data_IF_957622563891
#
_entry.id   IF_957622563891
#
_cell.length_a   1.000
_cell.length_b   1.000
_cell.length_c   1.000
_cell.angle_alpha   90.00
_cell.angle_beta   90.00
_cell.angle_gamma   90.00
#
_symmetry.space_group_name_H-M   'P 1'
#
loop_
_entity.id
_entity.type
_entity.pdbx_description
1 polymer ?
#
# COMPACT_ATOMS: atom_id res chain seq x y z
N UNK A 1 14.71 1.93 -1.72
CA UNK A 1 14.61 0.16 -2.79
C UNK A 1 13.59 0.21 -3.68
N UNK A 2 13.85 -0.12 -4.78
CA UNK A 2 12.90 -0.31 -5.76
C UNK A 2 12.21 -1.90 -5.23
N UNK A 3 10.98 -2.07 -5.43
CA UNK A 3 9.93 -3.01 -5.36
C UNK A 3 9.60 -4.32 -6.64
N UNK A 4 9.21 -3.03 -7.11
CA UNK A 4 8.63 -3.77 -8.59
C UNK A 4 7.69 -2.79 -9.58
N UNK A 5 7.32 -3.28 -10.62
CA UNK A 5 6.62 -2.28 -11.48
C UNK A 5 5.51 -1.46 -11.10
N UNK A 6 5.04 -0.38 -11.52
CA UNK A 6 3.65 -0.13 -11.04
C UNK A 6 2.76 -0.41 -11.65
N UNK A 7 1.74 -0.54 -11.03
CA UNK A 7 0.34 -1.81 -11.62
C UNK A 7 -0.43 -0.49 -12.59
N UNK A 8 -0.11 0.55 -12.35
CA UNK A 8 -0.90 2.00 -13.50
C UNK A 8 -0.03 2.50 -14.55
N UNK A 9 1.42 2.97 -14.56
CA UNK A 9 2.11 2.97 -15.46
C UNK A 9 3.49 2.63 -15.30
N UNK A 10 4.18 3.07 -16.70
CA UNK A 10 5.65 2.14 -16.74
C UNK A 10 6.91 2.61 -15.72
N UNK A 11 6.59 3.08 -14.73
CA UNK A 11 7.56 3.73 -13.85
C UNK A 11 7.87 2.23 -12.56
N UNK A 12 8.12 2.47 -11.83
CA UNK A 12 8.64 1.54 -10.74
C UNK A 12 8.31 2.26 -9.50
N UNK A 13 7.69 0.68 -8.58
CA UNK A 13 7.21 1.21 -7.27
C UNK A 13 8.59 1.30 -6.20
N UNK A 14 8.87 2.72 -5.56
CA UNK A 14 9.75 2.78 -4.36
C UNK A 14 9.39 2.47 -2.90
N UNK A 15 10.25 1.88 -2.30
CA UNK A 15 10.10 1.91 -1.11
C UNK A 15 10.91 3.10 -0.16
N UNK A 16 10.10 4.27 0.78
CA UNK A 16 11.19 5.16 1.06
C UNK A 16 10.17 4.94 2.76
N UNK A 17 11.52 5.46 3.58
CA UNK A 17 10.87 5.92 5.17
C UNK A 17 10.04 7.32 5.25
N UNK A 18 8.74 7.47 5.93
CA UNK A 18 8.40 8.72 6.04
C UNK A 18 8.43 9.18 7.29
N UNK A 19 8.06 10.07 7.93
CA UNK A 19 7.21 10.49 9.52
C UNK A 19 6.23 10.88 9.34
N UNK A 20 5.09 10.24 10.23
CA UNK A 20 3.75 10.96 9.64
C UNK A 20 3.15 10.81 11.54
N UNK A 21 3.15 11.81 12.25
CA UNK A 21 2.55 12.32 13.34
C UNK A 21 3.73 11.50 14.19
N UNK A 22 4.89 11.68 13.96
CA UNK A 22 5.45 11.55 14.64
C UNK A 22 6.22 9.84 14.90
N UNK A 23 5.37 9.08 13.93
CA UNK A 23 5.80 7.77 13.79
C UNK A 23 6.62 7.19 12.18
N UNK A 24 7.54 6.61 12.44
CA UNK A 24 8.03 5.96 11.49
C UNK A 24 7.65 5.46 10.72
N UNK A 25 7.09 5.17 9.57
CA UNK A 25 6.41 4.37 8.56
C UNK A 25 7.42 4.30 7.69
N UNK A 26 7.04 3.02 6.51
CA UNK A 26 7.11 2.95 5.06
C UNK A 26 6.18 3.50 4.28
N UNK A 27 6.33 4.09 3.34
CA UNK A 27 5.73 4.04 2.21
C UNK A 27 6.40 3.70 0.43
N UNK A 28 5.24 3.11 -0.23
CA UNK A 28 5.72 2.23 -1.52
C UNK A 28 4.71 3.40 -2.19
N UNK A 29 5.70 3.76 -2.84
CA UNK A 29 5.25 5.12 -4.23
C UNK A 29 5.57 4.85 -5.05
N UNK A 30 4.86 4.79 -6.46
CA UNK A 30 5.64 4.89 -8.16
C UNK A 30 6.33 5.91 -8.36
N UNK A 31 7.26 6.55 -8.86
CA UNK A 31 8.67 6.95 -8.97
C UNK A 31 7.84 8.49 -9.85
N UNK A 32 6.38 8.23 -10.85
CA UNK A 32 5.64 8.89 -11.19
C UNK A 32 5.31 9.94 -10.32
N UNK A 33 4.68 9.18 -8.90
CA UNK A 33 3.87 9.96 -8.08
C UNK A 33 4.85 10.86 -7.19
N UNK A 34 5.36 12.31 -8.18
CA UNK A 34 5.96 12.93 -7.60
C UNK A 34 4.90 14.01 -6.72
N UNK A 35 5.43 14.48 -5.36
CA UNK A 35 4.98 15.24 -4.55
C UNK A 35 5.41 16.46 -4.24
N UNK A 36 5.47 17.70 -3.68
CA UNK A 36 5.26 18.93 -3.42
C UNK A 36 4.71 18.93 -1.93
N UNK A 37 5.67 19.41 -0.78
CA UNK A 37 4.98 19.91 0.46
C UNK A 37 4.47 21.54 0.15
N UNK A 38 3.38 22.00 0.05
CA UNK A 38 2.26 22.95 0.49
C UNK A 38 2.71 23.42 2.06
N UNK A 39 2.88 24.75 1.40
CA UNK A 39 2.81 25.85 3.46
C UNK A 39 1.64 24.95 4.37
N UNK A 40 0.61 24.79 3.58
CA UNK A 40 -0.59 24.24 4.44
C UNK A 40 -0.90 23.06 5.07
N UNK A 41 0.49 22.10 4.71
CA UNK A 41 0.57 20.58 5.81
C UNK A 41 -0.24 20.32 4.65
N UNK A 42 -0.73 20.37 3.68
CA UNK A 42 -1.90 19.76 2.95
C UNK A 42 -0.20 18.97 1.48
N UNK A 43 -0.95 17.66 0.97
CA UNK A 43 -0.26 16.60 0.59
C UNK A 43 -0.58 16.63 -1.30
N UNK A 44 -0.19 17.77 -1.81
CA UNK A 44 -0.79 17.76 -3.09
C UNK A 44 0.45 17.19 -4.23
N UNK A 45 0.02 16.31 -5.43
CA UNK A 45 0.98 15.72 -6.10
C UNK A 45 1.46 16.98 -7.30
N UNK A 46 2.51 16.86 -7.65
CA UNK A 46 2.98 18.34 -8.28
C UNK A 46 2.18 18.46 -9.94
N UNK A 47 2.13 19.47 -10.64
CA UNK A 47 1.48 19.17 -11.83
C UNK A 47 2.09 18.54 -12.67
N UNK A 48 3.35 18.21 -12.68
CA UNK A 48 4.35 16.71 -13.53
C UNK A 48 3.88 15.31 -13.06
N UNK A 49 3.00 15.19 -12.05
CA UNK A 49 2.47 13.45 -11.82
C UNK A 49 1.80 13.06 -12.09
N UNK A 50 2.02 12.05 -12.91
CA UNK A 50 1.40 11.10 -14.43
C UNK A 50 1.17 9.81 -13.65
N UNK A 51 1.05 9.76 -11.86
CA UNK A 51 0.68 8.74 -11.37
C UNK A 51 0.45 8.92 -9.93
N UNK A 52 -0.65 8.60 -9.07
CA UNK A 52 -0.87 8.39 -7.83
C UNK A 52 -0.91 7.71 -6.86
N UNK A 53 -0.48 5.97 -7.71
CA UNK A 53 -0.33 4.96 -6.92
C UNK A 53 0.69 5.00 -5.59
N UNK A 54 0.42 4.74 -3.96
CA UNK A 54 0.99 4.57 -3.00
C UNK A 54 0.18 3.96 -2.44
N UNK A 55 0.98 3.46 -1.50
CA UNK A 55 0.74 2.48 -0.35
C UNK A 55 0.92 2.32 1.16
N UNK A 56 0.54 3.20 1.92
CA UNK A 56 1.10 3.32 3.20
C UNK A 56 1.32 1.73 3.84
N UNK A 57 2.45 1.63 4.74
CA UNK A 57 2.89 0.53 5.64
C UNK A 57 1.91 0.19 6.81
N UNK A 58 1.03 1.18 6.74
CA UNK A 58 0.08 1.00 8.17
C UNK A 58 -1.50 0.69 7.17
N UNK A 59 -1.77 0.39 6.19
CA UNK A 59 -2.95 0.67 5.28
C UNK A 59 -3.69 -0.09 5.75
N UNK A 60 -3.24 -1.11 6.85
CA UNK A 60 -4.21 -2.50 7.14
C UNK A 60 -4.46 -2.40 8.88
N UNK A 61 -4.27 -1.32 9.35
CA UNK A 61 -4.27 -0.86 10.78
C UNK A 61 -5.43 -1.29 11.09
N UNK A 62 -6.76 -1.15 10.86
CA UNK A 62 -7.96 -0.58 10.83
C UNK A 62 -8.58 -2.11 11.06
N UNK A 63 -7.91 -3.37 10.49
CA UNK A 63 -8.17 -4.47 10.34
C UNK A 63 -7.12 -5.11 11.54
N UNK A 64 -6.21 -4.48 12.35
CA UNK A 64 -4.97 -4.78 13.29
C UNK A 64 -3.77 -5.66 13.03
N UNK A 65 -3.89 -5.34 11.33
CA UNK A 65 -2.58 -5.73 10.94
C UNK A 65 -1.64 -4.09 11.17
N UNK A 66 -0.58 -4.27 12.02
CA UNK A 66 0.40 -3.08 11.98
C UNK A 66 1.43 -2.84 10.97
N UNK A 67 1.62 -3.74 10.13
CA UNK A 67 2.56 -3.32 9.05
C UNK A 67 1.97 -4.44 8.09
N UNK A 68 2.16 -3.50 6.99
CA UNK A 68 2.13 -4.39 5.44
C UNK A 68 3.99 -4.17 4.79
N UNK A 69 4.75 -5.55 4.72
CA UNK A 69 5.79 -5.31 4.46
C UNK A 69 5.76 -5.37 3.06
N UNK A 70 7.67 -5.12 2.05
CA UNK A 70 8.31 -5.01 1.53
C UNK A 70 7.78 -6.30 0.83
N UNK A 71 8.04 -7.82 1.53
CA UNK A 71 7.59 -8.55 0.60
C UNK A 71 6.38 -8.66 0.02
N UNK A 72 5.41 -8.52 1.17
CA UNK A 72 3.87 -8.45 0.99
C UNK A 72 3.33 -7.61 -0.34
N UNK A 73 3.89 -6.37 -0.42
CA UNK A 73 4.44 -5.30 -1.73
C UNK A 73 4.66 -5.92 -3.18
N UNK A 74 5.91 -6.77 -2.81
CA UNK A 74 6.89 -7.61 -4.11
C UNK A 74 5.58 -8.35 -4.31
N UNK A 75 5.05 -9.20 -3.81
CA UNK A 75 4.03 -10.14 -4.46
C UNK A 75 2.85 -9.86 -5.10
N UNK A 76 2.17 -8.50 -4.55
CA UNK A 76 1.08 -7.35 -4.62
C UNK A 76 1.16 -6.99 -6.34
N UNK A 77 2.77 -6.70 -6.49
CA UNK A 77 3.26 -5.93 -7.88
C UNK A 77 3.21 -7.14 -8.79
N UNK A 78 4.26 -8.08 -8.22
CA UNK A 78 3.80 -9.02 -9.11
C UNK A 78 3.09 -10.31 -9.76
N UNK A 79 1.99 -10.39 -8.85
CA UNK A 79 0.94 -11.21 -9.22
C UNK A 79 -0.50 -10.48 -9.37
N UNK A 80 -0.42 -9.30 -9.10
CA UNK A 80 -1.31 -8.29 -9.12
C UNK A 80 -2.24 -8.29 -8.26
N UNK A 81 -2.23 -9.24 -7.40
CA UNK A 81 -2.95 -10.08 -6.22
C UNK A 81 -2.25 -10.57 -5.17
N UNK A 82 -2.44 -10.14 -4.04
CA UNK A 82 -1.78 -11.05 -2.86
C UNK A 82 -2.86 -11.01 -1.76
N UNK A 83 -2.56 -13.05 -0.69
CA UNK A 83 -3.00 -12.87 0.19
C UNK A 83 -2.49 -12.04 1.48
N UNK A 84 -3.29 -11.26 1.79
CA UNK A 84 -2.82 -10.91 3.17
C UNK A 84 -3.79 -11.54 4.30
N UNK A 85 -2.60 -11.68 5.78
CA UNK A 85 -3.60 -12.01 6.96
C UNK A 85 -3.79 -10.80 7.83
N UNK A 86 -4.85 -11.14 7.76
CA UNK A 86 -5.55 -10.04 8.94
C UNK A 86 -6.28 -10.67 10.37
N UNK A 87 -6.46 -9.79 11.37
CA UNK A 87 -7.00 -9.84 12.62
C UNK A 87 -8.38 -9.57 13.64
N UNK A 88 -8.92 -10.30 13.80
CA UNK A 88 -10.77 -9.85 14.43
C UNK A 88 -10.59 -8.86 15.06
N UNK A 89 -11.59 -7.95 15.20
CA UNK A 89 -11.69 -6.45 16.34
C UNK A 89 -11.08 -7.09 17.50
N UNK A 90 -10.88 -7.70 18.36
CA UNK A 90 -10.51 -8.39 19.40
C UNK A 90 -8.77 -9.11 19.12
N UNK A 91 -9.00 -8.96 18.62
CA UNK A 91 -7.10 -9.21 18.18
C UNK A 91 -7.04 -11.19 18.54
N UNK A 92 -7.71 -11.86 18.29
CA UNK A 92 -8.17 -13.03 19.02
C UNK A 92 -8.32 -14.08 17.61
N UNK A 93 -8.91 -14.06 16.50
CA UNK A 93 -8.99 -14.78 15.58
C UNK A 93 -8.52 -13.84 13.89
N UNK A 94 -7.87 -14.60 13.34
CA UNK A 94 -6.61 -14.73 12.34
C UNK A 94 -7.82 -14.84 10.83
N UNK A 95 -7.99 -13.90 9.95
CA UNK A 95 -8.71 -14.25 8.76
C UNK A 95 -7.53 -14.04 7.74
N UNK A 96 -7.86 -14.17 6.42
CA UNK A 96 -6.93 -14.18 5.00
C UNK A 96 -7.83 -13.55 4.03
N UNK A 97 -7.80 -12.59 3.88
CA UNK A 97 -8.44 -11.78 2.25
C UNK A 97 -7.40 -11.68 1.51
N UNK A 98 -7.73 -11.67 -0.22
CA UNK A 98 -6.99 -11.43 -1.23
C UNK A 98 -7.07 -9.16 -1.55
N UNK A 99 -6.10 -8.83 -1.54
CA UNK A 99 -5.68 -8.15 -1.71
C UNK A 99 -5.22 -7.34 -3.01
N UNK A 100 -5.63 -6.23 -3.71
CA UNK A 100 -5.32 -5.84 -5.06
C UNK A 100 -4.72 -3.92 -5.28
N UNK A 101 -4.37 -3.79 -6.18
CA UNK A 101 -3.73 -2.22 -6.35
C UNK A 101 -5.03 -1.98 -6.50
N UNK A 102 -5.39 -0.65 -5.94
CA UNK A 102 -5.99 0.80 -6.15
C UNK A 102 -5.46 1.86 -6.49
N UNK A 103 -6.12 2.64 -7.36
CA UNK A 103 -4.86 3.77 -7.72
C UNK A 103 -5.08 4.52 -7.31
N UNK A 104 -6.37 4.92 -6.34
CA UNK A 104 -6.30 6.48 -5.40
C UNK A 104 -6.52 5.84 -3.55
N UNK A 105 -6.32 4.46 -3.31
CA UNK A 105 -6.13 4.13 -1.98
C UNK A 105 -5.00 3.23 -2.21
N UNK A 106 -4.45 3.04 -3.01
CA UNK A 106 -3.32 2.10 -2.84
C UNK A 106 -3.33 0.70 -3.10
N UNK A 107 -4.47 0.22 -2.03
CA UNK A 107 -4.74 -1.17 -2.06
C UNK A 107 -6.44 -1.17 -1.96
N UNK A 108 -6.93 -2.42 -2.42
CA UNK A 108 -8.33 -2.90 -2.07
C UNK A 108 -8.00 -4.29 -1.60
N UNK A 109 -9.16 -4.46 -0.43
CA UNK A 109 -9.76 -5.80 -0.35
C UNK A 109 -10.74 -6.41 -1.01
N UNK A 110 -10.83 -7.70 -1.38
CA UNK A 110 -11.96 -7.74 -2.12
C UNK A 110 -12.46 -9.10 -0.84
N UNK A 111 -13.60 -8.37 -0.13
CA UNK A 111 -14.36 -8.93 0.73
C UNK A 111 -15.22 -10.08 0.64
N UNK A 112 -15.89 -10.02 -0.74
CA UNK A 112 -16.68 -11.48 -1.34
C UNK A 112 -15.87 -12.60 -1.72
N UNK A 113 -14.30 -12.49 -1.71
CA UNK A 113 -14.08 -13.57 -2.44
C UNK A 113 -13.52 -14.31 -1.08
N UNK A 114 -13.38 -15.52 -0.93
CA UNK A 114 -12.90 -16.19 0.57
C UNK A 114 -11.64 -16.74 -0.42
N UNK A 115 -10.90 -16.69 0.18
CA UNK A 115 -9.08 -17.32 0.33
C UNK A 115 -9.21 -19.22 0.78
N UNK A 116 -9.50 -19.63 -0.21
CA UNK A 116 -8.81 -21.39 -0.51
C UNK A 116 -7.92 -21.40 0.33
N UNK A 117 -7.99 -22.39 1.08
CA UNK A 117 -6.73 -22.95 2.14
C UNK A 117 -6.39 -24.35 1.81
N UNK A 118 -5.00 -24.08 1.01
CA UNK A 118 -4.55 -25.84 0.34
C UNK A 118 -4.20 -26.14 1.95
#
# INVERSE_FOLDING_TARGET
>A
MILGKCPYCEGSVLSKKINVKGKNIKLYSCENAKKEYDESEQYVFTADSTCRFRVYSNAFLRWNKRSFSEYEMKKLLQDEQAVIRLHGRSGTGEYFKYIVPDYEYGVSILWDEEVEKD
#
